data_IF_792806017616
#
_entry.id   IF_792806017616
#
_cell.length_a   1.000
_cell.length_b   1.000
_cell.length_c   1.000
_cell.angle_alpha   90.00
_cell.angle_beta   90.00
_cell.angle_gamma   90.00
#
_symmetry.space_group_name_H-M   'P 1'
#
loop_
_entity.id
_entity.type
_entity.pdbx_description
1 polymer ?
#
# COMPACT_ATOMS: atom_id res chain seq x y z
N UNK A 1 -14.46 4.45 -14.83
CA UNK A 1 -14.09 3.25 -13.52
C UNK A 1 -14.80 2.52 -14.59
N UNK A 2 -14.16 1.03 -14.06
CA UNK A 2 -14.89 -0.30 -14.37
C UNK A 2 -15.56 -0.80 -13.75
N UNK A 3 -16.68 -1.46 -13.10
CA UNK A 3 -17.05 -1.85 -12.06
C UNK A 3 -17.41 -3.53 -12.80
N UNK A 4 -16.93 -4.66 -11.54
CA UNK A 4 -16.94 -5.98 -11.83
C UNK A 4 -17.83 -6.85 -10.61
N UNK A 5 -18.95 -7.25 -11.67
CA UNK A 5 -19.72 -7.46 -10.19
C UNK A 5 -19.59 -9.13 -10.06
N UNK A 6 -19.88 -9.84 -9.33
CA UNK A 6 -19.47 -11.23 -8.26
C UNK A 6 -20.54 -11.65 -7.64
N UNK A 7 -20.37 -12.82 -7.86
CA UNK A 7 -21.33 -13.59 -6.45
C UNK A 7 -20.39 -14.54 -5.58
N UNK A 8 -21.08 -14.69 -4.70
CA UNK A 8 -20.24 -15.41 -3.79
C UNK A 8 -20.58 -15.77 -2.68
N UNK A 9 -21.02 -17.27 -2.00
CA UNK A 9 -21.74 -17.55 -1.51
C UNK A 9 -23.77 -16.51 -1.06
N UNK A 10 -24.27 -16.37 -2.56
CA UNK A 10 -25.38 -15.90 -2.56
C UNK A 10 -25.62 -14.69 -2.36
N UNK A 11 -24.00 -13.87 -2.28
CA UNK A 11 -24.12 -12.30 -1.79
C UNK A 11 -23.50 -11.80 -3.02
N UNK A 12 -23.91 -11.16 -3.43
CA UNK A 12 -23.86 -10.45 -4.60
C UNK A 12 -23.01 -8.75 -4.55
N UNK A 13 -22.02 -8.52 -5.13
CA UNK A 13 -20.78 -7.50 -4.64
C UNK A 13 -20.18 -7.09 -5.75
N UNK A 14 -19.72 -5.94 -6.24
CA UNK A 14 -19.13 -5.29 -7.45
C UNK A 14 -17.23 -5.07 -6.97
N UNK A 15 -16.50 -5.50 -7.68
CA UNK A 15 -15.15 -5.00 -7.72
C UNK A 15 -15.18 -3.55 -8.59
N UNK A 16 -14.87 -2.43 -8.19
CA UNK A 16 -14.88 -1.34 -8.66
C UNK A 16 -13.50 -0.69 -9.19
N UNK A 17 -12.65 -0.23 -10.54
CA UNK A 17 -11.62 0.11 -10.63
C UNK A 17 -11.19 1.49 -11.21
N UNK A 18 -10.94 2.25 -10.31
CA UNK A 18 -10.68 3.66 -11.09
C UNK A 18 -9.00 4.05 -11.51
N UNK A 19 -8.83 4.35 -12.41
CA UNK A 19 -7.68 4.95 -13.07
C UNK A 19 -7.78 6.80 -12.52
N UNK A 20 -6.72 6.83 -11.36
CA UNK A 20 -7.38 8.39 -11.35
C UNK A 20 -5.93 8.76 -10.32
N UNK A 21 -6.27 9.67 -9.36
CA UNK A 21 -4.80 10.38 -8.50
C UNK A 21 -5.55 10.23 -7.11
N UNK A 22 -4.74 9.44 -6.80
CA UNK A 22 -5.15 8.77 -5.07
C UNK A 22 -5.25 10.44 -4.31
N UNK A 23 -4.41 11.38 -4.93
CA UNK A 23 -4.23 12.99 -3.97
C UNK A 23 -5.41 13.83 -4.36
N UNK A 24 -6.48 13.57 -5.50
CA UNK A 24 -7.63 14.10 -5.43
C UNK A 24 -9.04 13.96 -4.83
N UNK A 25 -9.36 14.55 -4.08
CA UNK A 25 -10.44 14.39 -3.34
C UNK A 25 -11.83 13.70 -4.43
N UNK A 26 -11.63 14.38 -5.30
CA UNK A 26 -12.65 14.04 -6.66
C UNK A 26 -12.90 12.66 -7.37
N UNK A 27 -11.46 11.86 -7.31
CA UNK A 27 -11.41 10.74 -7.57
C UNK A 27 -11.19 9.77 -6.80
N UNK A 28 -11.25 10.06 -5.35
CA UNK A 28 -11.38 9.31 -4.20
C UNK A 28 -12.60 9.18 -4.04
N UNK A 29 -13.68 10.45 -3.90
CA UNK A 29 -14.66 10.24 -3.63
C UNK A 29 -15.47 9.22 -4.93
N UNK A 30 -15.19 9.38 -6.02
CA UNK A 30 -15.95 8.72 -7.06
C UNK A 30 -15.93 7.23 -7.38
N UNK A 31 -14.57 6.77 -6.78
CA UNK A 31 -14.17 5.39 -6.28
C UNK A 31 -15.03 4.96 -4.99
N UNK A 32 -15.28 5.97 -4.15
CA UNK A 32 -15.61 5.25 -2.82
C UNK A 32 -17.41 5.26 -2.91
N UNK A 33 -18.16 6.15 -3.62
CA UNK A 33 -19.49 6.16 -3.63
C UNK A 33 -20.14 6.64 -2.61
N UNK A 34 -19.62 7.22 -2.33
CA UNK A 34 -20.36 8.24 -0.09
C UNK A 34 -19.81 6.39 0.40
N UNK A 35 -19.40 5.58 0.47
CA UNK A 35 -19.26 4.53 1.34
C UNK A 35 -18.01 4.28 2.61
N UNK A 36 -17.82 3.95 3.12
CA UNK A 36 -15.94 3.68 3.96
C UNK A 36 -15.51 2.55 3.90
N UNK A 37 -14.51 2.45 3.69
CA UNK A 37 -13.55 1.26 3.59
C UNK A 37 -12.97 0.67 4.96
N UNK A 38 -13.69 -0.63 5.02
CA UNK A 38 -13.25 -0.79 6.26
C UNK A 38 -11.80 -1.67 6.33
N UNK A 39 -11.00 -1.30 4.66
CA UNK A 39 -9.46 -2.11 5.34
C UNK A 39 -8.99 -1.73 3.87
N UNK A 40 -7.44 -1.01 4.10
CA UNK A 40 -7.02 -0.52 3.38
C UNK A 40 -5.65 -1.22 2.87
N UNK A 41 -5.21 -2.06 1.48
CA UNK A 41 -3.56 -2.14 1.39
C UNK A 41 -3.27 -1.60 0.46
N UNK A 42 -2.11 -0.63 0.64
CA UNK A 42 -1.54 0.10 -0.33
C UNK A 42 -0.07 0.13 -0.72
N UNK A 43 -0.03 0.49 -1.77
CA UNK A 43 1.51 0.45 -2.04
C UNK A 43 1.80 2.06 -3.11
N UNK A 44 2.24 3.27 -2.56
CA UNK A 44 2.41 4.08 -2.80
C UNK A 44 3.48 4.36 -3.36
N UNK A 45 4.33 5.60 -4.61
CA UNK A 45 5.51 5.03 -5.28
C UNK A 45 6.40 5.25 -3.71
N UNK A 46 7.84 4.50 -3.91
CA UNK A 46 8.58 4.63 -2.98
C UNK A 46 9.98 5.95 -3.14
N UNK A 47 9.41 6.64 -3.69
CA UNK A 47 10.46 7.99 -4.23
C UNK A 47 12.17 7.05 -4.48
N UNK A 48 11.95 6.11 -5.28
CA UNK A 48 13.83 5.70 -5.49
C UNK A 48 14.00 6.06 -6.53
N UNK A 49 13.93 6.47 -7.51
CA UNK A 49 13.88 6.61 -8.69
C UNK A 49 13.93 5.36 -9.53
N UNK A 50 12.83 4.94 -9.21
CA UNK A 50 13.37 3.76 -10.13
C UNK A 50 13.05 3.03 -11.30
N UNK A 51 14.28 2.70 -12.23
CA UNK A 51 14.27 1.75 -13.83
C UNK A 51 14.43 0.66 -13.60
N UNK A 52 13.42 0.05 -14.15
CA UNK A 52 13.52 -1.49 -14.78
C UNK A 52 14.67 -2.29 -15.08
N UNK A 53 15.05 -2.86 -14.93
CA UNK A 53 16.35 -3.80 -15.59
C UNK A 53 15.89 -4.62 -16.45
N UNK A 54 14.64 -4.34 -17.61
CA UNK A 54 14.38 -4.97 -18.75
C UNK A 54 14.58 -3.74 -19.75
N UNK A 55 14.57 -4.49 -21.05
CA UNK A 55 14.75 -3.52 -21.98
C UNK A 55 13.84 -2.34 -22.82
N UNK A 56 12.66 -2.66 -21.49
CA UNK A 56 11.61 -1.79 -21.72
C UNK A 56 12.03 -0.63 -21.15
N UNK A 57 13.06 -0.28 -20.23
CA UNK A 57 13.29 0.29 -19.09
C UNK A 57 12.10 1.29 -18.56
N UNK A 58 11.11 0.48 -18.24
CA UNK A 58 9.67 0.62 -17.31
C UNK A 58 10.36 1.52 -15.88
N UNK A 59 9.60 3.12 -16.07
CA UNK A 59 9.47 4.07 -14.79
C UNK A 59 8.25 3.57 -13.93
N UNK A 60 8.53 4.37 -12.99
CA UNK A 60 7.10 4.63 -12.20
C UNK A 60 6.98 6.34 -11.66
N UNK A 61 5.86 6.34 -12.59
CA UNK A 61 5.18 7.80 -11.97
C UNK A 61 5.51 8.20 -10.77
N UNK A 62 5.68 9.26 -10.40
CA UNK A 62 5.95 10.27 -9.17
C UNK A 62 7.10 9.41 -7.92
N UNK A 63 7.70 8.36 -8.86
CA UNK A 63 9.11 7.97 -7.59
C UNK A 63 10.37 8.64 -7.91
N UNK A 64 10.37 10.07 -8.50
CA UNK A 64 11.76 10.76 -8.28
C UNK A 64 11.69 12.21 -8.23
N UNK A 65 10.89 12.74 -7.27
CA UNK A 65 10.51 13.30 -6.37
C UNK A 65 11.57 14.33 -5.71
N UNK A 66 11.84 15.59 -5.42
CA UNK A 66 12.53 16.26 -4.32
C UNK A 66 11.62 15.65 -2.60
N UNK A 67 12.39 15.72 -1.76
CA UNK A 67 12.02 15.73 -0.29
C UNK A 67 10.69 16.43 -0.29
N UNK A 68 10.68 17.73 -0.36
CA UNK A 68 9.70 18.69 -0.01
C UNK A 68 8.01 17.74 -1.05
N UNK A 69 8.43 17.67 -1.91
CA UNK A 69 7.61 17.33 -3.66
C UNK A 69 7.00 16.03 -2.56
N UNK A 70 7.28 14.95 -2.22
CA UNK A 70 7.41 13.71 -1.66
C UNK A 70 6.82 13.66 -0.20
N UNK A 71 6.73 14.45 0.66
CA UNK A 71 6.06 14.74 1.96
C UNK A 71 4.87 15.39 1.56
N UNK A 72 4.74 16.57 0.43
CA UNK A 72 3.62 17.19 -0.27
C UNK A 72 2.58 16.09 -0.66
N UNK A 73 3.29 15.26 -1.38
CA UNK A 73 2.30 14.14 -1.70
C UNK A 73 1.72 13.20 -0.94
N UNK A 74 2.44 12.59 0.17
CA UNK A 74 2.37 11.33 0.81
C UNK A 74 1.57 12.27 1.99
N UNK A 75 1.56 13.70 2.21
CA UNK A 75 0.10 14.63 3.11
C UNK A 75 -0.92 14.35 2.74
N UNK A 76 -1.14 14.77 1.19
CA UNK A 76 -2.45 14.61 0.35
C UNK A 76 -2.85 13.52 0.21
N UNK A 77 -1.92 12.00 -0.17
CA UNK A 77 -2.27 11.03 -0.13
C UNK A 77 -2.89 10.17 1.50
N UNK A 78 -2.38 10.93 2.34
CA UNK A 78 -2.48 9.69 3.48
C UNK A 78 -4.16 10.90 4.45
N UNK A 79 -4.41 12.14 3.72
CA UNK A 79 -5.43 12.69 4.07
C UNK A 79 -6.82 12.29 3.41
N UNK A 80 -6.63 11.88 2.10
CA UNK A 80 -7.51 11.23 1.60
C UNK A 80 -8.26 9.94 1.62
N UNK A 81 -7.17 9.32 2.76
CA UNK A 81 -7.30 8.21 3.25
C UNK A 81 -8.11 7.99 4.41
N UNK A 82 -7.86 8.96 5.45
CA UNK A 82 -8.76 9.45 6.07
C UNK A 82 -9.91 10.15 6.26
N UNK A 83 -10.19 10.55 4.99
CA UNK A 83 -11.51 10.59 4.62
C UNK A 83 -12.35 9.31 4.06
N UNK A 84 -11.61 8.24 3.35
CA UNK A 84 -12.35 7.43 3.18
C UNK A 84 -12.79 6.43 3.69
N UNK A 85 -12.01 6.37 4.89
CA UNK A 85 -11.85 4.82 5.79
C UNK A 85 -12.82 5.18 7.11
N UNK A 86 -13.38 3.89 7.26
CA UNK A 86 -14.26 4.12 8.87
C UNK A 86 -13.30 3.93 10.14
N UNK A 87 -13.80 4.37 10.97
CA UNK A 87 -12.73 4.85 12.35
C UNK A 87 -11.92 3.59 12.91
N UNK A 88 -12.71 2.39 12.35
CA UNK A 88 -12.54 1.04 13.04
C UNK A 88 -11.41 0.10 11.65
N UNK A 89 -10.90 1.17 10.75
CA UNK A 89 -10.45 0.55 9.62
C UNK A 89 -9.16 -0.17 9.67
N UNK A 90 -8.16 -0.90 9.43
CA UNK A 90 -7.04 -1.56 9.17
C UNK A 90 -6.30 -1.00 8.06
N UNK A 91 -5.28 -0.86 8.48
CA UNK A 91 -4.04 -0.06 6.85
C UNK A 91 -2.89 -0.81 6.60
N UNK A 92 -2.63 -1.49 5.82
CA UNK A 92 -1.66 -1.91 5.41
C UNK A 92 -1.10 -1.28 4.62
N UNK A 93 0.22 -0.77 5.06
CA UNK A 93 1.00 0.99 3.97
C UNK A 93 2.53 0.01 3.94
N UNK A 94 2.50 -0.08 2.11
CA UNK A 94 3.78 -0.58 1.78
C UNK A 94 4.32 1.28 1.77
N UNK A 95 6.05 0.68 1.78
CA UNK A 95 6.85 1.99 2.13
C UNK A 95 8.40 1.43 1.59
N UNK A 96 8.94 2.44 1.09
CA UNK A 96 10.73 2.19 1.49
C UNK A 96 11.44 2.78 2.96
N UNK A 97 12.27 1.49 3.31
CA UNK A 97 12.72 1.84 4.33
C UNK A 97 14.10 3.40 4.62
N UNK A 98 13.99 4.07 2.91
CA UNK A 98 14.89 5.13 3.06
C UNK A 98 13.61 5.97 3.59
N UNK A 99 12.83 6.29 3.22
CA UNK A 99 11.58 6.99 3.28
C UNK A 99 10.22 6.91 4.82
N UNK A 100 11.21 5.62 5.46
CA UNK A 100 9.84 5.40 6.30
C UNK A 100 9.78 6.57 7.56
N UNK A 101 10.64 7.09 7.95
CA UNK A 101 10.33 8.45 8.54
C UNK A 101 9.60 9.61 8.41
N UNK A 102 9.49 9.76 7.09
CA UNK A 102 8.70 11.07 6.22
C UNK A 102 7.40 10.04 5.83
N UNK A 103 7.23 9.26 5.70
CA UNK A 103 5.86 7.97 5.68
C UNK A 103 5.35 8.34 7.30
N UNK A 104 6.12 7.38 7.72
CA UNK A 104 4.98 7.66 9.20
C UNK A 104 4.71 9.21 10.01
N UNK A 105 5.24 9.96 9.45
CA UNK A 105 5.18 11.56 9.90
C UNK A 105 4.24 11.82 8.95
N UNK A 106 3.58 11.55 7.72
CA UNK A 106 2.49 12.03 7.57
C UNK A 106 1.34 11.21 7.35
N UNK A 107 1.16 10.08 8.14
CA UNK A 107 0.53 9.44 8.54
C UNK A 107 0.05 10.02 9.98
N UNK A 108 1.45 9.91 10.71
CA UNK A 108 0.37 10.59 11.70
C UNK A 108 -0.48 11.95 11.72
N UNK A 109 0.57 12.99 10.86
CA UNK A 109 -0.56 13.97 10.19
C UNK A 109 -1.91 13.86 9.98
N UNK A 110 -2.36 12.58 9.45
CA UNK A 110 -3.71 12.57 8.83
C UNK A 110 -4.26 11.54 10.14
N UNK A 111 -4.12 11.67 11.12
CA UNK A 111 -4.44 10.66 12.20
C UNK A 111 -4.41 9.23 11.92
N UNK A 112 -3.37 8.63 11.01
CA UNK A 112 -3.28 7.46 10.82
C UNK A 112 -2.00 6.80 12.18
N UNK A 113 -1.89 5.77 12.73
CA UNK A 113 -1.37 5.64 13.80
C UNK A 113 -0.37 3.83 13.73
N UNK A 114 0.78 3.82 12.80
CA UNK A 114 1.61 2.69 12.81
C UNK A 114 1.30 1.75 14.17
N UNK A 115 1.02 0.73 14.48
CA UNK A 115 1.07 -0.11 15.54
C UNK A 115 2.07 -1.23 15.00
N UNK A 116 2.48 -1.21 14.24
CA UNK A 116 3.97 -2.73 14.08
C UNK A 116 3.82 -2.70 12.78
N UNK A 117 5.24 -2.60 12.07
CA UNK A 117 6.16 -2.73 10.78
C UNK A 117 5.90 -4.81 10.56
N UNK A 118 5.61 -4.75 9.68
CA UNK A 118 5.31 -6.24 9.07
C UNK A 118 6.55 -6.36 8.14
N UNK A 119 7.39 -7.35 7.54
CA UNK A 119 8.05 -7.19 6.70
C UNK A 119 8.01 -8.19 5.73
N UNK A 120 7.63 -8.04 4.51
CA UNK A 120 7.62 -8.81 3.61
C UNK A 120 9.17 -9.34 3.19
N UNK A 121 9.41 -10.66 3.73
CA UNK A 121 10.57 -10.89 3.12
C UNK A 121 10.73 -11.99 1.49
N UNK A 122 11.44 -12.01 0.74
CA UNK A 122 11.72 -12.06 -0.54
C UNK A 122 12.15 -13.23 -0.86
N UNK A 123 11.76 -14.51 -1.56
CA UNK A 123 12.83 -15.88 -2.17
C UNK A 123 14.53 -15.29 -2.48
N UNK A 124 14.05 -13.78 -3.55
CA UNK A 124 15.36 -13.23 -3.88
C UNK A 124 15.44 -11.64 -3.43
N UNK A 125 16.84 -11.27 -3.39
CA UNK A 125 16.95 -9.97 -3.15
C UNK A 125 17.08 -9.25 -4.42
N UNK A 126 17.08 -7.37 -4.21
CA UNK A 126 17.14 -6.93 -5.00
C UNK A 126 18.30 -6.29 -5.19
N UNK A 127 18.61 -6.19 -6.67
CA UNK A 127 20.12 -5.60 -7.01
C UNK A 127 20.12 -3.98 -6.76
N UNK A 128 21.39 -3.57 -6.34
CA UNK A 128 20.99 -2.18 -6.31
C UNK A 128 22.88 -1.74 -5.81
N UNK A 129 23.00 -0.61 -5.25
CA UNK A 129 24.66 -0.29 -5.74
C UNK A 129 25.29 -0.25 -3.85
N UNK A 130 24.17 -0.43 -2.98
CA UNK A 130 24.36 -0.79 -1.31
C UNK A 130 25.04 -1.87 -1.27
N UNK A 131 25.91 -1.89 -0.12
CA UNK A 131 26.62 -3.34 0.44
C UNK A 131 25.41 -4.24 0.37
N UNK A 132 24.91 -3.83 1.56
CA UNK A 132 23.78 -4.96 1.59
C UNK A 132 22.55 -4.89 0.32
N UNK A 133 21.81 -6.46 -0.15
CA UNK A 133 20.58 -6.17 -1.00
C UNK A 133 19.41 -6.59 0.03
N UNK A 134 18.78 -5.43 -0.71
CA UNK A 134 17.08 -5.83 -0.29
C UNK A 134 16.22 -7.13 -0.23
N UNK A 135 16.10 -7.78 0.56
CA UNK A 135 15.67 -9.21 0.78
C UNK A 135 14.25 -9.07 1.31
N UNK A 136 13.67 -7.83 1.74
CA UNK A 136 12.65 -8.11 2.50
C UNK A 136 12.32 -5.86 1.96
N UNK A 137 10.95 -5.87 1.95
CA UNK A 137 10.14 -4.49 1.83
C UNK A 137 9.20 -4.77 3.48
N UNK A 138 8.97 -3.43 3.95
CA UNK A 138 8.15 -2.61 5.14
C UNK A 138 7.15 -2.55 4.65
N UNK A 139 6.03 -3.10 5.45
CA UNK A 139 4.73 -2.62 5.59
C UNK A 139 4.42 -2.16 6.84
N UNK A 140 3.79 -1.17 7.29
CA UNK A 140 3.30 -0.99 7.94
C UNK A 140 1.79 -1.05 8.56
N UNK A 141 1.29 -2.16 9.79
CA UNK A 141 0.17 -2.08 9.88
C UNK A 141 -0.36 -0.83 10.81
N UNK A 142 -0.97 -0.41 10.56
CA UNK A 142 -2.01 1.02 10.82
C UNK A 142 -3.60 0.76 11.21
N UNK A 143 -3.73 1.86 12.26
CA UNK A 143 -5.26 2.16 12.83
C UNK A 143 -5.43 3.92 12.51
N UNK A 144 -6.74 3.95 13.11
CA UNK A 144 -7.30 5.16 12.93
C UNK A 144 -7.31 5.83 14.35
N UNK A 145 -6.11 6.73 14.71
CA UNK A 145 -6.10 7.39 16.08
C UNK A 145 -7.07 7.12 16.97
N UNK A 146 -6.92 7.24 18.29
CA UNK A 146 -7.98 6.80 18.90
C UNK A 146 -8.74 5.40 18.81
N UNK A 147 -8.96 5.04 18.00
CA UNK A 147 -9.85 3.99 17.83
C UNK A 147 -9.15 2.52 17.44
N UNK A 148 -9.95 1.59 17.78
CA UNK A 148 -9.41 0.31 17.81
C UNK A 148 -9.27 -0.25 16.24
N UNK A 149 -8.81 -0.75 15.90
CA UNK A 149 -9.44 -1.41 14.01
C UNK A 149 -10.12 -3.11 14.65
N UNK A 150 -10.79 -3.29 13.60
CA UNK A 150 -11.47 -4.68 13.52
C UNK A 150 -10.41 -5.65 13.79
N UNK A 151 -9.77 -6.39 13.83
CA UNK A 151 -9.41 -7.68 13.91
C UNK A 151 -10.02 -9.01 14.17
N UNK A 152 -9.76 -9.75 12.68
CA UNK A 152 -10.70 -10.79 12.58
C UNK A 152 -9.36 -12.09 12.57
N UNK A 153 -8.15 -11.68 12.60
CA UNK A 153 -7.41 -12.81 12.51
C UNK A 153 -7.09 -13.51 14.26
N UNK A 154 -6.41 -14.33 14.07
CA UNK A 154 -6.10 -14.97 14.81
C UNK A 154 -4.85 -14.83 16.21
N UNK A 155 -5.06 -15.34 17.16
CA UNK A 155 -3.21 -14.22 18.00
C UNK A 155 -1.94 -15.32 17.97
N UNK A 156 -2.58 -15.82 16.38
CA UNK A 156 -1.10 -16.31 16.29
C UNK A 156 -0.14 -15.76 15.06
N UNK A 157 -0.96 -14.38 14.77
CA UNK A 157 -0.11 -14.00 13.49
C UNK A 157 1.17 -13.46 13.85
N UNK A 158 2.07 -13.19 12.75
CA UNK A 158 3.51 -12.61 12.91
C UNK A 158 3.72 -11.65 11.96
N UNK A 159 5.02 -10.59 12.73
CA UNK A 159 5.73 -9.38 11.50
C UNK A 159 6.38 -10.18 10.15
N UNK A 160 6.50 -11.24 10.01
CA UNK A 160 7.51 -11.67 9.05
C UNK A 160 6.65 -12.51 8.30
N UNK A 161 6.71 -11.68 6.98
CA UNK A 161 5.54 -12.44 6.03
C UNK A 161 6.41 -13.22 4.90
N UNK A 162 6.55 -14.29 4.76
CA UNK A 162 7.34 -15.20 3.64
C UNK A 162 6.30 -15.67 1.98
N UNK A 163 6.98 -14.59 1.34
CA UNK A 163 6.32 -14.98 0.02
C UNK A 163 7.25 -14.54 -1.06
N UNK A 164 6.85 -15.24 -2.24
CA UNK A 164 7.61 -14.94 -2.97
C UNK A 164 7.50 -14.01 -4.27
N UNK A 165 8.78 -13.27 -4.36
CA UNK A 165 8.48 -12.46 -5.67
C UNK A 165 7.87 -12.73 -6.66
N UNK A 166 7.10 -12.47 -7.58
CA UNK A 166 6.51 -12.66 -8.93
C UNK A 166 7.66 -13.36 -9.83
N UNK A 167 8.07 -13.70 -10.22
CA UNK A 167 9.08 -14.46 -11.36
C UNK A 167 9.39 -14.00 -12.48
N UNK A 168 8.08 -13.10 -12.71
CA UNK A 168 8.70 -12.55 -14.01
C UNK A 168 7.08 -11.56 -14.42
N UNK A 169 7.52 -10.50 -14.48
CA UNK A 169 6.24 -9.89 -14.24
C UNK A 169 6.12 -8.37 -15.85
N UNK A 170 5.42 -8.50 -16.94
CA UNK A 170 5.56 -7.85 -17.64
C UNK A 170 4.52 -7.30 -17.76
N UNK A 171 3.67 -6.56 -16.73
CA UNK A 171 2.73 -5.85 -16.61
C UNK A 171 3.20 -4.78 -15.65
N UNK A 172 3.65 -4.82 -14.49
CA UNK A 172 4.37 -3.86 -13.49
C UNK A 172 5.63 -4.03 -12.64
N UNK A 173 6.56 -3.53 -13.08
CA UNK A 173 8.37 -3.57 -12.75
C UNK A 173 8.25 -3.94 -11.03
N UNK A 174 7.35 -3.68 -10.13
CA UNK A 174 7.25 -3.87 -8.59
C UNK A 174 5.84 -4.67 -7.81
N UNK A 175 5.64 -5.50 -9.01
CA UNK A 175 4.37 -5.64 -8.81
C UNK A 175 4.30 -6.81 -7.41
N UNK A 176 3.28 -6.28 -6.42
CA UNK A 176 3.05 -7.13 -5.14
C UNK A 176 2.53 -8.76 -5.93
N UNK A 177 3.02 -9.68 -4.61
CA UNK A 177 2.18 -11.13 -4.63
C UNK A 177 0.89 -10.98 -4.04
N UNK A 178 -0.07 -11.79 -4.90
CA UNK A 178 -1.00 -11.54 -4.27
C UNK A 178 -1.17 -12.04 -2.70
N UNK A 179 -0.78 -13.11 -2.59
CA UNK A 179 -0.76 -13.77 -1.28
C UNK A 179 -0.43 -12.96 -0.02
N UNK A 180 0.94 -11.73 -0.42
CA UNK A 180 0.76 -11.12 0.84
C UNK A 180 -0.83 -9.99 1.08
N UNK A 181 -1.32 -9.65 -0.19
CA UNK A 181 -2.75 -8.86 -0.32
C UNK A 181 -3.69 -10.32 0.66
N UNK A 182 -3.93 -11.42 0.13
CA UNK A 182 -4.97 -11.84 0.80
C UNK A 182 -5.05 -12.34 2.13
N UNK A 183 -3.22 -12.50 2.69
CA UNK A 183 -3.03 -12.46 3.64
C UNK A 183 -3.52 -11.49 4.89
N UNK A 184 -3.50 -10.14 4.38
CA UNK A 184 -4.23 -9.37 4.77
C UNK A 184 -5.63 -8.79 4.76
N UNK A 185 -6.64 -9.57 3.91
CA UNK A 185 -7.64 -9.65 3.95
C UNK A 185 -8.22 -11.04 4.86
N UNK A 186 -7.33 -12.03 4.86
CA UNK A 186 -7.43 -13.48 5.80
C UNK A 186 -7.87 -12.79 7.58
#
# INVERSE_FOLDING_TARGET
GHEFEYTRNDVKGAHIVLCGDSTKKEDVQRLMNGQLADMVFTDPPYNVAYVGGTDDEMTIKNDAMSEEQYISFMDAFFARYRECVSDNAALYICHASAWQMDTEASMRRAGIEPRVQIVWVKNTFAWGFGRYKFRHEPIFYAHIKGHPDNWYGDNTQNTVWEENKPSANRLHPTMKPVEIVERALA
#
